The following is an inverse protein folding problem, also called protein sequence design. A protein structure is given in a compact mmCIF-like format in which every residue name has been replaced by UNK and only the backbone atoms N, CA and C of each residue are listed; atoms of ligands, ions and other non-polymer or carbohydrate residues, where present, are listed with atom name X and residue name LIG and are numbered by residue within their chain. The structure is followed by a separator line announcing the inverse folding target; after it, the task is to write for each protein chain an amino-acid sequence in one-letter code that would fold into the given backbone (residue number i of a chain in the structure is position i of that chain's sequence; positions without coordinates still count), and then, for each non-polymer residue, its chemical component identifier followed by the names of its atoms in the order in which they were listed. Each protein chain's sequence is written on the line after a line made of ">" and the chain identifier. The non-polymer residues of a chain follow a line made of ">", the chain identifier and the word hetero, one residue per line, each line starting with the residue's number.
data_IF_318240073160
#
_entry.id   IF_318240073160
#
_cell.length_a   1.000
_cell.length_b   1.000
_cell.length_c   1.000
_cell.angle_alpha   90.00
_cell.angle_beta   90.00
_cell.angle_gamma   90.00
#
_symmetry.space_group_name_H-M   'P 1'
#
loop_
_entity.id
_entity.type
_entity.pdbx_description
1 polymer ?
#
# COMPACT_ATOMS: atom_id res chain seq x y z
N UNK A 1 6.15 -9.81 -30.05
CA UNK A 1 5.95 -11.10 -30.80
C UNK A 1 5.86 -12.02 -29.50
N UNK A 2 5.00 -12.17 -28.95
CA UNK A 2 4.79 -14.10 -28.80
C UNK A 2 3.15 -13.61 -27.60
N UNK A 3 2.17 -14.02 -28.86
CA UNK A 3 1.15 -14.29 -28.65
C UNK A 3 0.80 -15.46 -29.69
N UNK A 4 -0.04 -16.38 -28.90
CA UNK A 4 -0.67 -17.75 -30.02
C UNK A 4 0.72 -18.54 -30.24
N UNK A 5 0.47 -19.94 -29.16
CA UNK A 5 0.43 -21.43 -29.21
C UNK A 5 0.12 -21.92 -28.00
N UNK A 6 -1.06 -22.77 -28.38
CA UNK A 6 -1.68 -23.76 -27.40
C UNK A 6 -2.78 -24.20 -27.36
N UNK A 7 -3.77 -24.18 -28.63
CA UNK A 7 -5.17 -24.89 -28.83
C UNK A 7 -4.47 -25.87 -29.38
N UNK A 8 -4.70 -27.28 -28.76
CA UNK A 8 -4.99 -28.79 -29.20
C UNK A 8 -3.59 -29.76 -28.74
N UNK A 9 -4.59 -30.26 -27.71
CA UNK A 9 -4.11 -31.90 -27.87
C UNK A 9 -4.33 -32.61 -26.37
N UNK A 10 -4.94 -33.11 -26.78
CA UNK A 10 -5.46 -33.66 -25.26
C UNK A 10 -6.96 -34.56 -24.70
N UNK A 11 -7.13 -35.37 -25.92
CA UNK A 11 -8.32 -36.56 -25.37
C UNK A 11 -7.25 -37.72 -24.35
N UNK A 12 -8.83 -37.68 -23.15
CA UNK A 12 -8.65 -38.57 -22.53
C UNK A 12 -7.87 -38.86 -21.50
N UNK A 13 -7.91 -38.38 -20.86
CA UNK A 13 -7.51 -38.96 -19.05
C UNK A 13 -8.11 -38.69 -17.82
N UNK A 14 -8.44 -39.68 -16.60
CA UNK A 14 -9.77 -39.67 -15.88
C UNK A 14 -9.58 -38.53 -14.84
N UNK A 15 -10.50 -37.23 -14.57
CA UNK A 15 -11.15 -37.40 -13.66
C UNK A 15 -10.32 -36.62 -12.21
N UNK A 16 -9.05 -36.16 -12.71
CA UNK A 16 -8.09 -35.23 -11.39
C UNK A 16 -8.42 -34.01 -11.37
N UNK A 17 -9.19 -33.40 -12.33
CA UNK A 17 -8.78 -31.87 -13.09
C UNK A 17 -9.46 -30.73 -12.22
N UNK A 18 -10.63 -31.01 -11.84
CA UNK A 18 -11.36 -29.60 -11.25
C UNK A 18 -10.90 -29.05 -10.29
N UNK A 19 -9.51 -29.94 -9.10
CA UNK A 19 -9.32 -29.07 -7.93
C UNK A 19 -7.79 -28.15 -8.91
N UNK A 20 -7.06 -28.61 -9.79
CA UNK A 20 -6.53 -27.71 -11.01
C UNK A 20 -6.67 -26.76 -11.62
N UNK A 21 -8.12 -26.83 -12.43
CA UNK A 21 -8.75 -26.38 -13.46
C UNK A 21 -9.59 -24.93 -12.43
N UNK A 22 -9.96 -25.36 -11.24
CA UNK A 22 -10.36 -23.88 -10.04
C UNK A 22 -9.34 -23.15 -9.32
N UNK A 23 -7.90 -23.94 -9.53
CA UNK A 23 -6.76 -23.40 -9.01
C UNK A 23 -6.74 -22.58 -10.29
N UNK A 24 -6.16 -22.98 -11.35
CA UNK A 24 -5.74 -22.18 -12.38
C UNK A 24 -6.77 -21.21 -12.35
N UNK A 25 -8.12 -21.40 -12.60
CA UNK A 25 -8.93 -20.12 -13.01
C UNK A 25 -8.80 -18.72 -11.65
N UNK A 26 -8.74 -18.99 -10.37
CA UNK A 26 -8.21 -18.36 -9.56
C UNK A 26 -7.13 -17.65 -9.80
N UNK A 27 -6.19 -18.28 -10.13
CA UNK A 27 -4.81 -17.60 -9.71
C UNK A 27 -4.71 -16.62 -11.35
N UNK A 28 -5.26 -16.77 -12.09
CA UNK A 28 -5.50 -16.41 -13.53
C UNK A 28 -6.12 -14.72 -13.40
N UNK A 29 -7.34 -15.37 -12.68
CA UNK A 29 -8.53 -13.64 -11.95
C UNK A 29 -7.40 -13.13 -11.29
N UNK A 30 -6.71 -13.79 -9.93
CA UNK A 30 -5.93 -12.97 -8.97
C UNK A 30 -4.41 -12.11 -10.25
N UNK A 31 -4.09 -12.98 -11.00
CA UNK A 31 -2.75 -12.28 -12.04
C UNK A 31 -3.60 -10.98 -12.76
N UNK A 32 -4.75 -11.05 -13.23
CA UNK A 32 -5.32 -9.95 -14.05
C UNK A 32 -5.99 -9.00 -13.03
N UNK A 33 -6.23 -9.13 -11.89
CA UNK A 33 -6.71 -7.69 -10.83
C UNK A 33 -5.01 -7.21 -10.87
N UNK A 34 -4.02 -8.31 -10.16
CA UNK A 34 -2.79 -7.49 -9.87
C UNK A 34 -2.31 -6.63 -11.06
N UNK A 35 -2.43 -7.21 -12.31
CA UNK A 35 -1.81 -6.38 -13.36
C UNK A 35 -2.92 -5.08 -13.57
N UNK A 36 -3.89 -5.10 -13.64
CA UNK A 36 -4.95 -3.98 -13.88
C UNK A 36 -4.43 -3.15 -12.55
N UNK A 37 -4.51 -3.07 -11.09
CA UNK A 37 -3.70 -2.75 -10.50
C UNK A 37 -2.81 -1.86 -10.77
N UNK A 38 -1.68 -2.80 -11.36
CA UNK A 38 -0.48 -2.18 -11.31
C UNK A 38 -0.59 -1.29 -13.12
N UNK A 39 -1.53 -1.56 -13.47
CA UNK A 39 -1.95 -0.47 -14.78
C UNK A 39 -2.22 1.28 -14.31
N UNK A 40 -3.16 0.83 -13.36
CA UNK A 40 -3.54 1.98 -12.62
C UNK A 40 -2.70 2.82 -12.17
N UNK A 41 -1.72 2.13 -11.43
CA UNK A 41 -0.71 2.75 -10.71
C UNK A 41 0.70 3.47 -12.04
N UNK A 42 0.37 2.79 -12.81
CA UNK A 42 1.46 3.17 -13.89
C UNK A 42 0.73 4.41 -14.45
N UNK A 43 -0.32 4.46 -14.61
CA UNK A 43 -1.03 5.52 -14.92
C UNK A 43 -1.31 7.35 -14.34
N UNK A 44 -1.40 6.46 -12.78
CA UNK A 44 -1.20 7.83 -11.65
C UNK A 44 0.16 8.51 -12.26
N UNK A 45 0.98 7.57 -11.52
CA UNK A 45 2.88 7.96 -11.87
C UNK A 45 2.94 9.22 -13.09
N UNK A 46 1.97 8.27 -14.30
CA UNK A 46 2.56 9.29 -15.33
C UNK A 46 2.16 10.58 -15.29
N UNK A 47 0.87 10.59 -14.56
CA UNK A 47 -0.05 11.77 -14.67
C UNK A 47 0.91 13.02 -13.44
N UNK A 48 1.07 12.18 -12.57
CA UNK A 48 2.00 12.96 -11.36
C UNK A 48 3.40 13.64 -11.48
N UNK A 49 3.99 13.01 -12.54
CA UNK A 49 5.29 13.88 -13.59
C UNK A 49 5.38 15.43 -13.80
N UNK A 50 3.99 15.92 -13.96
CA UNK A 50 3.40 17.42 -14.63
C UNK A 50 3.12 18.16 -13.75
N UNK A 51 3.75 17.66 -11.99
CA UNK A 51 3.01 19.08 -11.20
C UNK A 51 4.03 19.22 -10.04
N UNK A 52 5.27 19.69 -9.97
CA UNK A 52 5.89 19.80 -9.07
C UNK A 52 5.53 21.23 -8.46
N UNK A 53 4.51 21.85 -8.57
CA UNK A 53 4.71 23.48 -8.08
C UNK A 53 4.04 23.39 -6.76
N UNK A 54 4.39 24.51 -5.90
CA UNK A 54 3.78 24.26 -4.41
C UNK A 54 4.39 23.40 -3.59
N UNK A 55 5.11 22.31 -3.92
CA UNK A 55 5.44 20.83 -2.90
C UNK A 55 5.92 21.68 -2.20
N UNK A 56 7.12 22.36 -1.57
CA UNK A 56 8.26 22.49 -0.48
C UNK A 56 6.64 23.73 0.02
N UNK A 57 6.23 24.87 -0.35
CA UNK A 57 5.35 25.44 0.36
C UNK A 57 4.32 24.79 1.11
N UNK A 58 3.65 23.54 0.54
CA UNK A 58 3.11 22.55 1.14
C UNK A 58 3.71 21.71 2.50
N UNK A 59 5.30 21.48 2.05
CA UNK A 59 5.98 21.02 3.34
C UNK A 59 5.81 21.72 4.09
N UNK A 60 6.50 23.20 4.44
CA UNK A 60 6.15 24.30 5.34
C UNK A 60 5.04 24.28 5.86
N UNK A 61 4.17 24.24 5.15
CA UNK A 61 2.90 24.56 5.87
C UNK A 61 2.58 23.08 6.72
N UNK A 62 2.71 21.83 6.42
CA UNK A 62 2.73 20.17 7.18
C UNK A 62 3.48 21.00 8.22
N UNK A 63 4.75 21.21 7.60
CA UNK A 63 5.62 21.47 9.03
C UNK A 63 4.85 22.11 10.10
N UNK A 64 4.80 23.70 10.01
CA UNK A 64 4.14 24.13 11.13
C UNK A 64 2.91 24.37 11.71
N UNK A 65 1.88 23.04 10.94
CA UNK A 65 0.97 22.47 11.16
C UNK A 65 1.07 22.33 12.26
N UNK A 66 2.12 20.81 12.46
CA UNK A 66 2.41 19.87 13.22
C UNK A 66 3.12 20.18 14.55
N UNK A 67 3.68 21.55 14.39
CA UNK A 67 4.21 22.26 15.47
C UNK A 67 3.08 22.82 16.13
N UNK A 68 2.62 23.69 15.61
CA UNK A 68 0.80 24.18 16.21
C UNK A 68 0.04 23.20 16.86
N UNK A 69 0.36 21.71 16.38
CA UNK A 69 -0.74 20.85 17.27
C UNK A 69 0.48 20.16 18.43
N UNK A 70 1.22 20.42 18.21
CA UNK A 70 2.84 20.02 19.29
C UNK A 70 3.42 18.89 19.46
N UNK A 71 3.05 18.00 17.61
CA UNK A 71 3.29 16.65 17.69
C UNK A 71 5.10 16.74 17.83
N UNK A 72 5.54 15.62 18.46
CA UNK A 72 7.02 15.32 18.26
C UNK A 72 7.64 15.97 17.19
N UNK A 73 8.90 16.51 17.63
CA UNK A 73 9.96 16.75 16.30
C UNK A 73 10.63 15.78 15.46
N UNK A 74 10.38 15.76 14.05
CA UNK A 74 10.88 14.75 13.39
C UNK A 74 12.60 15.13 13.40
N UNK A 75 12.37 16.32 13.06
CA UNK A 75 14.17 16.96 12.93
C UNK A 75 14.62 16.03 14.46
N UNK A 76 14.51 16.70 15.35
CA UNK A 76 15.13 15.89 16.66
C UNK A 76 15.26 14.22 16.45
N UNK A 77 13.86 13.90 16.01
CA UNK A 77 14.48 12.37 16.08
C UNK A 77 15.49 11.95 15.02
N UNK A 78 15.50 12.40 14.02
CA UNK A 78 16.70 12.25 12.72
C UNK A 78 17.84 12.93 13.21
N UNK A 79 17.83 13.98 14.17
CA UNK A 79 19.37 14.44 14.84
C UNK A 79 19.97 13.21 15.89
N UNK A 80 18.66 12.74 16.61
CA UNK A 80 19.77 12.13 17.39
C UNK A 80 20.23 10.56 16.81
N UNK A 81 19.27 10.11 15.24
CA UNK A 81 20.11 9.07 14.72
C UNK A 81 21.06 9.65 14.03
N UNK A 82 21.39 11.10 13.48
CA UNK A 82 22.27 11.12 12.76
C UNK A 82 24.04 10.86 12.80
N UNK A 83 24.04 10.78 14.24
CA UNK A 83 25.63 9.68 14.56
C UNK A 83 25.37 8.54 14.47
N UNK A 84 24.50 7.58 14.40
CA UNK A 84 24.41 6.59 14.52
C UNK A 84 24.74 5.64 13.02
N UNK A 85 25.60 6.07 12.25
CA UNK A 85 25.76 5.55 10.93
C UNK A 85 25.07 4.53 10.60
N UNK A 86 25.75 3.24 10.96
CA UNK A 86 24.86 2.03 10.83
C UNK A 86 23.58 1.61 11.24
N UNK A 87 22.91 2.69 12.39
CA UNK A 87 21.39 2.98 12.54
C UNK A 87 20.31 3.40 11.01
N UNK A 88 21.39 4.71 10.62
CA UNK A 88 20.75 5.16 9.76
C UNK A 88 21.06 4.16 7.86
N UNK A 89 22.19 3.82 7.91
CA UNK A 89 21.99 2.96 6.86
C UNK A 89 20.82 1.86 7.06
N UNK A 90 20.60 1.52 8.06
CA UNK A 90 19.64 0.10 8.21
C UNK A 90 18.57 0.76 8.29
N UNK A 91 17.81 2.03 8.59
CA UNK A 91 16.84 2.80 7.94
C UNK A 91 16.48 3.11 6.46
N UNK A 92 17.78 3.57 6.39
CA UNK A 92 17.63 3.53 4.59
C UNK A 92 16.89 2.36 3.72
N UNK A 93 17.70 1.18 4.35
CA UNK A 93 17.77 -0.06 3.66
C UNK A 93 15.86 -0.91 3.92
N UNK A 94 15.72 -0.59 5.11
CA UNK A 94 14.48 -1.37 5.29
C UNK A 94 13.66 -0.04 4.57
N UNK A 95 13.80 0.70 4.88
CA UNK A 95 12.56 1.99 3.57
C UNK A 95 12.66 1.78 2.20
N UNK A 96 14.07 1.36 1.80
CA UNK A 96 14.13 0.47 0.62
C UNK A 96 13.25 -0.64 -0.15
N UNK A 97 13.49 -1.52 1.04
CA UNK A 97 13.10 -3.53 0.65
C UNK A 97 12.31 -3.56 1.93
N UNK A 98 11.66 -3.19 2.65
CA UNK A 98 10.40 -4.20 3.94
C UNK A 98 9.23 -4.03 3.22
N UNK A 99 8.85 -2.93 2.61
CA UNK A 99 7.97 -2.71 2.26
C UNK A 99 6.63 -3.61 1.12
N UNK A 100 7.43 -3.58 0.21
CA UNK A 100 6.37 -4.88 -1.37
C UNK A 100 6.63 -6.48 -0.52
N UNK A 101 7.80 -6.85 -0.31
CA UNK A 101 7.95 -7.75 0.51
C UNK A 101 7.57 -8.42 1.39
N UNK A 102 7.00 -7.61 2.29
CA UNK A 102 5.88 -7.67 4.10
C UNK A 102 4.66 -7.92 3.17
N UNK A 103 4.19 -7.18 2.04
CA UNK A 103 3.16 -7.30 1.52
C UNK A 103 2.36 -8.76 1.01
N UNK A 104 3.39 -8.60 0.31
CA UNK A 104 3.79 -10.18 -0.78
C UNK A 104 3.51 -11.36 0.01
N UNK A 105 3.85 -10.97 1.43
CA UNK A 105 3.98 -12.74 2.24
C UNK A 105 2.86 -12.42 2.82
N UNK A 106 2.56 -11.47 3.16
CA UNK A 106 0.98 -10.79 4.19
C UNK A 106 -0.09 -11.26 2.70
N UNK A 107 0.28 -11.46 1.63
CA UNK A 107 -0.99 -11.61 0.47
C UNK A 107 -1.30 -13.25 0.72
N UNK A 108 0.13 -13.65 0.18
CA UNK A 108 0.65 -14.91 0.16
C UNK A 108 -0.09 -15.87 0.88
N UNK A 109 0.43 -15.66 2.48
CA UNK A 109 -0.37 -16.09 3.47
C UNK A 109 -1.71 -15.89 3.72
N UNK A 110 -2.38 -15.81 3.37
CA UNK A 110 -3.62 -14.91 3.69
C UNK A 110 -4.44 -15.99 2.70
N UNK A 111 -3.79 -15.71 1.00
CA UNK A 111 -3.79 -16.49 0.10
C UNK A 111 -4.31 -18.56 0.09
N UNK A 112 -3.08 -18.29 0.91
CA UNK A 112 -3.01 -20.13 1.40
C UNK A 112 -3.80 -20.62 2.90
N UNK A 113 -3.87 -19.51 3.55
CA UNK A 113 -4.44 -20.11 4.94
C UNK A 113 -5.58 -19.41 5.68
N UNK A 114 -5.77 -17.99 4.51
CA UNK A 114 -6.88 -17.23 4.77
C UNK A 114 -7.79 -17.07 3.95
N UNK A 115 -8.11 -17.74 2.96
CA UNK A 115 -8.86 -17.10 1.53
C UNK A 115 -10.01 -16.86 1.65
N UNK A 116 -10.74 -17.07 2.53
CA UNK A 116 -12.19 -16.26 2.79
C UNK A 116 -11.79 -14.73 3.19
N UNK A 117 -10.40 -13.83 3.42
CA UNK A 117 -10.34 -12.85 4.10
C UNK A 117 -9.27 -12.17 2.82
N UNK A 118 -8.85 -13.20 2.00
CA UNK A 118 -7.97 -12.37 1.25
C UNK A 118 -8.58 -11.42 -0.11
N UNK A 119 -9.58 -11.81 -0.35
CA UNK A 119 -9.88 -10.64 -1.46
C UNK A 119 -10.90 -9.95 -0.84
N UNK A 120 -11.29 -9.47 0.67
CA UNK A 120 -11.58 -8.00 1.62
C UNK A 120 -10.45 -7.53 1.44
N UNK A 121 -9.36 -8.22 1.90
CA UNK A 121 -7.71 -7.42 2.17
C UNK A 121 -6.93 -7.04 0.90
N UNK A 122 -7.02 -7.91 0.15
CA UNK A 122 -6.72 -7.24 -1.58
C UNK A 122 -6.98 -6.21 -2.07
N UNK A 123 -8.62 -6.08 -1.53
CA UNK A 123 -9.46 -4.62 -2.10
C UNK A 123 -9.33 -3.54 -1.21
N UNK A 124 -8.93 -3.92 -0.01
CA UNK A 124 -8.70 -2.68 0.86
C UNK A 124 -7.49 -2.16 0.50
N UNK A 125 -6.44 -2.92 0.37
CA UNK A 125 -5.15 -2.67 0.09
C UNK A 125 -5.01 -1.46 -0.74
N UNK A 126 -5.85 -2.17 -1.82
CA UNK A 126 -6.35 -1.60 -3.07
C UNK A 126 -6.74 -0.19 -3.36
N UNK A 127 -7.98 0.12 -2.03
CA UNK A 127 -8.10 1.11 -2.68
C UNK A 127 -8.02 2.20 -1.94
N UNK A 128 -7.23 2.30 -0.55
CA UNK A 128 -6.22 2.50 0.38
C UNK A 128 -5.41 2.93 -0.64
N UNK A 129 -4.66 2.13 -1.29
CA UNK A 129 -2.96 2.91 -2.15
C UNK A 129 -3.69 3.73 -3.11
N UNK A 130 -5.14 3.16 -3.76
CA UNK A 130 -5.68 4.10 -4.80
C UNK A 130 -5.76 5.71 -4.50
N UNK A 131 -6.61 5.80 -2.89
CA UNK A 131 -7.10 6.71 -2.40
C UNK A 131 -5.64 7.52 -1.95
N UNK A 132 -4.63 7.11 -1.32
CA UNK A 132 -3.09 7.87 -1.51
C UNK A 132 -2.76 8.23 -2.69
N UNK A 133 -2.49 7.22 -3.71
CA UNK A 133 -2.34 7.95 -4.77
C UNK A 133 -2.75 8.96 -5.56
N UNK A 134 -4.15 8.95 -5.53
CA UNK A 134 -5.17 10.10 -5.45
C UNK A 134 -5.11 11.51 -5.24
N UNK A 135 -4.63 11.89 -3.57
CA UNK A 135 -4.15 12.60 -2.83
C UNK A 135 -2.75 13.02 -3.07
N UNK A 136 -1.76 12.07 -3.56
CA UNK A 136 -0.25 12.80 -4.08
C UNK A 136 -0.41 13.08 -5.40
N UNK A 137 -1.34 13.65 -6.52
CA UNK A 137 -1.23 13.91 -6.99
C UNK A 137 -1.27 15.39 -6.71
N UNK A 138 -1.66 15.71 -5.65
CA UNK A 138 -1.04 17.28 -5.02
C UNK A 138 0.49 16.97 -4.40
N UNK A 139 1.64 17.38 -5.22
CA UNK A 139 2.45 17.52 -4.81
C UNK A 139 3.25 18.10 -3.33
N UNK A 140 3.59 17.53 -2.44
CA UNK A 140 3.85 17.96 -1.37
C UNK A 140 5.57 16.81 -1.06
N UNK A 141 6.72 18.30 -0.65
CA UNK A 141 7.71 17.86 -0.95
C UNK A 141 7.87 17.07 0.88
N UNK A 142 8.98 16.08 0.72
CA UNK A 142 9.12 15.08 2.19
C UNK A 142 9.86 16.05 3.05
N UNK A 143 10.43 15.79 4.39
CA UNK A 143 10.95 16.18 5.03
C UNK A 143 12.81 16.74 4.49
N UNK A 144 13.53 15.89 4.05
CA UNK A 144 14.50 15.82 3.41
C UNK A 144 14.73 16.60 2.61
N UNK A 145 13.73 17.62 1.99
CA UNK A 145 13.98 18.65 1.41
C UNK A 145 13.68 19.82 1.82
N UNK A 146 13.41 19.96 3.31
CA UNK A 146 13.25 21.26 3.78
C UNK A 146 15.18 21.53 4.89
N UNK A 147 16.10 21.79 3.76
CA UNK A 147 17.26 21.87 4.00
C UNK A 147 17.48 23.35 4.96
N UNK A 148 16.63 24.27 4.71
CA UNK A 148 16.86 25.68 5.26
C UNK A 148 16.15 25.24 6.84
N UNK A 149 15.60 24.36 7.21
CA UNK A 149 15.03 23.61 8.41
C UNK A 149 16.15 22.77 9.72
N UNK A 150 16.63 22.39 8.35
CA UNK A 150 17.96 21.85 9.72
C UNK A 150 17.72 19.93 9.20
N UNK A 151 17.20 19.16 7.91
CA UNK A 151 16.54 18.43 7.93
C UNK A 151 18.07 17.61 6.28
N UNK A 152 18.61 16.24 6.57
CA UNK A 152 19.17 15.64 5.80
C UNK A 152 18.69 14.62 5.18
N UNK A 153 18.81 14.82 3.69
CA UNK A 153 18.63 13.65 3.03
C UNK A 153 19.40 12.47 2.69
N UNK A 154 19.42 10.99 3.91
CA UNK A 154 19.96 10.61 4.13
C UNK A 154 20.50 9.68 3.68
N UNK A 155 19.16 9.57 2.31
CA UNK A 155 19.40 8.36 0.84
C UNK A 155 20.08 8.61 0.17
N UNK A 156 20.32 10.27 -0.34
CA UNK A 156 21.49 10.89 -0.77
C UNK A 156 22.52 10.52 -0.45
N UNK A 157 22.65 11.09 1.30
CA UNK A 157 23.97 11.22 2.12
C UNK A 157 24.92 9.88 2.18
N UNK A 158 24.13 8.73 1.95
CA UNK A 158 24.59 7.20 2.16
C UNK A 158 24.67 6.64 0.84
N UNK A 159 24.18 7.11 -0.44
CA UNK A 159 24.08 6.71 -1.80
C UNK A 159 22.95 5.69 -1.54
N UNK A 160 22.23 5.92 -1.01
CA UNK A 160 21.13 4.40 -0.89
C UNK A 160 19.91 5.27 -1.09
N UNK A 161 19.81 6.38 -1.72
CA UNK A 161 18.27 6.37 -2.54
C UNK A 161 17.86 6.26 -3.42
N UNK A 162 16.66 5.71 -3.25
CA UNK A 162 15.28 5.04 -3.89
C UNK A 162 15.63 5.71 -5.18
N UNK A 163 15.52 7.04 -5.40
CA UNK A 163 14.72 7.70 -6.57
C UNK A 163 15.93 8.03 -7.05
N UNK A 164 17.30 7.98 -7.09
CA UNK A 164 18.05 7.90 -8.19
C UNK A 164 18.68 6.57 -8.57
N UNK A 165 18.23 5.86 -7.81
CA UNK A 165 19.26 4.35 -8.78
C UNK A 165 17.92 3.46 -9.34
N UNK A 166 16.33 4.28 -9.45
CA UNK A 166 15.52 3.36 -9.99
C UNK A 166 14.99 4.26 -11.00
N UNK A 167 15.31 5.50 -11.54
CA UNK A 167 15.28 6.37 -12.63
C UNK A 167 13.46 6.93 -12.28
N UNK A 168 12.79 6.79 -11.16
CA UNK A 168 11.85 7.06 -10.66
C UNK A 168 12.16 9.11 -10.57
N UNK A 169 10.97 9.21 -11.49
CA UNK A 169 11.35 10.51 -11.77
C UNK A 169 11.09 11.79 -10.33
N UNK A 170 11.33 13.18 -10.17
CA UNK A 170 11.35 13.83 -9.60
C UNK A 170 9.45 13.95 -8.83
N UNK A 171 8.93 13.42 -9.65
CA UNK A 171 7.23 13.56 -9.19
C UNK A 171 6.76 12.38 -8.07
N UNK A 172 7.91 11.34 -8.03
CA UNK A 172 8.01 10.18 -6.93
C UNK A 172 8.44 10.41 -5.87
N UNK A 173 9.16 11.25 -5.98
CA UNK A 173 9.79 12.41 -4.23
C UNK A 173 9.10 13.33 -3.83
N UNK A 174 8.13 13.75 -4.67
CA UNK A 174 7.20 15.03 -3.92
C UNK A 174 5.53 14.13 -3.36
N UNK A 175 6.14 13.20 -3.60
CA UNK A 175 4.42 12.37 -3.00
C UNK A 175 4.30 12.07 -1.54
N UNK A 176 4.81 12.73 -0.30
CA UNK A 176 5.19 12.30 0.53
C UNK A 176 3.79 12.10 1.95
N UNK A 177 3.08 13.34 0.96
CA UNK A 177 1.27 12.54 1.89
C UNK A 177 0.75 12.48 0.48
N UNK A 178 -0.26 11.20 1.18
CA UNK A 178 -0.37 10.57 2.65
C UNK A 178 0.85 9.28 2.53
N UNK A 179 1.79 8.87 3.56
CA UNK A 179 2.32 7.81 3.42
C UNK A 179 1.68 6.26 3.23
N UNK A 180 2.13 5.67 2.13
CA UNK A 180 1.81 4.34 1.63
C UNK A 180 2.09 3.38 2.61
N UNK A 181 4.02 3.83 2.74
CA UNK A 181 4.67 2.89 3.62
C UNK A 181 3.58 2.67 5.12
N UNK A 182 3.05 3.52 5.65
CA UNK A 182 2.32 3.38 6.81
C UNK A 182 1.18 2.75 6.60
N UNK A 183 0.79 3.36 5.76
CA UNK A 183 -0.91 2.67 5.34
C UNK A 183 -0.62 0.82 5.07
N UNK A 184 -0.02 0.48 4.42
CA UNK A 184 0.58 -0.75 3.93
C UNK A 184 0.46 -1.58 5.57
N UNK A 185 1.73 -1.14 6.14
CA UNK A 185 2.22 -1.72 7.56
C UNK A 185 0.79 -1.91 8.81
N UNK A 186 -0.13 -0.58 8.67
CA UNK A 186 -1.16 -0.57 9.61
C UNK A 186 -2.11 -1.51 8.75
N UNK A 187 -2.23 -1.91 7.90
CA UNK A 187 -2.93 -3.00 7.04
C UNK A 187 -2.89 -3.90 7.26
N UNK A 188 -1.22 -4.60 7.54
CA UNK A 188 -0.84 -5.84 6.93
C UNK A 188 -0.99 -6.21 8.89
N UNK A 189 -0.69 -5.48 9.63
CA UNK A 189 -0.82 -5.28 11.05
C UNK A 189 -2.56 -5.68 11.70
N UNK A 190 -3.16 -5.05 10.96
CA UNK A 190 -4.84 -5.20 11.25
C UNK A 190 -5.17 -6.87 10.49
N UNK A 191 -4.82 -7.43 9.59
CA UNK A 191 -5.22 -8.36 8.86
C UNK A 191 -4.24 -9.51 10.09
N UNK A 192 -3.03 -9.09 10.27
CA UNK A 192 -2.45 -10.44 11.14
C UNK A 192 -3.20 -10.75 11.96
N UNK A 193 -3.36 -9.42 12.97
CA UNK A 193 -4.47 -9.93 14.26
C UNK A 193 -5.53 -10.15 14.41
N UNK A 194 -6.33 -9.61 12.91
CA UNK A 194 -7.75 -10.18 13.15
C UNK A 194 -7.80 -11.44 12.37
N UNK A 195 -6.64 -11.98 11.28
CA UNK A 195 -7.21 -13.21 11.11
C UNK A 195 -6.53 -14.54 11.68
N UNK A 196 -5.30 -13.94 12.90
CA UNK A 196 -4.41 -14.75 14.00
C UNK A 196 -5.07 -15.06 14.84
N UNK A 197 -5.06 -16.42 15.48
CA UNK A 197 -5.93 -16.58 17.20
C UNK A 197 -4.27 -17.03 17.66
N UNK A 198 -3.32 -16.73 17.43
CA UNK A 198 -2.08 -16.83 18.07
C UNK A 198 -1.68 -15.85 18.96
N UNK A 199 -1.02 -16.11 20.37
CA UNK A 199 -0.97 -15.16 21.03
C UNK A 199 0.21 -13.95 20.69
N UNK A 200 1.28 -14.53 19.82
CA UNK A 200 2.03 -13.76 19.29
C UNK A 200 1.47 -13.14 18.17
N UNK A 201 0.42 -12.99 17.64
CA UNK A 201 -0.29 -12.15 16.61
C UNK A 201 0.09 -10.77 17.04
N UNK A 202 0.53 -10.39 18.19
CA UNK A 202 -0.04 -8.97 18.28
C UNK A 202 2.06 -7.82 18.16
N UNK A 203 2.75 -9.55 18.00
CA UNK A 203 4.21 -9.20 17.75
C UNK A 203 4.35 -8.15 15.98
N UNK A 204 3.70 -8.21 15.54
CA UNK A 204 3.04 -7.52 14.16
C UNK A 204 3.20 -6.32 14.70
N UNK A 205 2.58 -5.63 15.27
CA UNK A 205 2.67 -4.50 15.80
C UNK A 205 3.87 -3.21 16.12
N UNK A 206 5.15 -4.36 16.10
CA UNK A 206 6.55 -3.44 15.56
C UNK A 206 6.91 -3.79 13.92
N UNK A 207 6.46 -3.84 12.81
CA UNK A 207 6.03 -3.56 11.93
C UNK A 207 5.88 -2.12 11.33
N UNK A 208 4.30 -1.74 12.13
CA UNK A 208 4.36 -0.09 11.87
C UNK A 208 4.33 0.90 12.48
N UNK A 209 4.98 0.20 13.95
CA UNK A 209 5.91 1.06 14.72
C UNK A 209 7.36 1.63 13.81
N UNK A 210 7.90 0.37 13.77
CA UNK A 210 9.55 0.78 13.44
C UNK A 210 9.37 1.11 11.93
N UNK A 211 8.16 1.14 10.84
CA UNK A 211 8.11 2.12 9.73
C UNK A 211 7.79 3.19 9.83
N UNK A 212 6.91 3.66 10.90
CA UNK A 212 6.58 4.90 11.49
C UNK A 212 8.12 5.57 11.52
N UNK A 213 8.76 4.94 12.64
CA UNK A 213 10.11 5.43 13.05
C UNK A 213 10.93 5.59 11.72
N UNK A 214 11.25 4.98 11.29
CA UNK A 214 12.30 4.53 9.87
C UNK A 214 11.70 5.72 9.03
N UNK A 215 10.59 5.96 8.63
CA UNK A 215 10.23 6.88 7.22
C UNK A 215 10.58 8.71 8.25
N UNK A 216 10.19 9.08 9.78
CA UNK A 216 10.62 10.01 10.01
C UNK A 216 12.33 10.27 10.08
N UNK A 217 12.91 9.08 10.30
CA UNK A 217 14.27 8.94 10.71
C UNK A 217 15.10 9.42 9.24
N UNK A 218 14.52 8.93 8.13
CA UNK A 218 14.86 8.92 6.99
C UNK A 218 14.74 10.07 5.96
N UNK A 219 13.67 10.83 6.68
CA UNK A 219 12.88 12.15 6.73
C UNK A 219 12.07 11.91 5.34
N UNK A 220 11.83 11.11 4.82
CA UNK A 220 10.67 10.64 3.82
C UNK A 220 9.25 11.44 4.24
N UNK A 221 9.09 11.15 5.48
CA UNK A 221 7.15 11.16 5.83
C UNK A 221 7.44 12.56 7.26
N UNK A 222 6.53 13.21 7.39
CA UNK A 222 5.99 13.99 8.45
C UNK A 222 5.21 13.40 9.46
N UNK A 223 4.87 13.69 10.37
CA UNK A 223 3.76 12.39 11.10
C UNK A 223 2.33 12.66 10.63
N UNK A 224 1.93 13.70 10.21
CA UNK A 224 0.79 14.00 9.26
C UNK A 224 0.52 13.10 8.37
N UNK A 225 1.41 12.60 7.58
CA UNK A 225 1.88 11.82 6.04
C UNK A 225 1.50 10.53 6.86
N UNK A 226 1.63 10.05 7.71
CA UNK A 226 1.35 8.56 8.39
C UNK A 226 -0.25 9.10 9.14
N UNK A 227 -0.25 9.71 9.36
CA UNK A 227 -1.71 10.35 10.00
C UNK A 227 -2.82 10.12 9.34
N UNK A 228 -3.00 11.24 8.60
CA UNK A 228 -3.44 10.55 6.80
C UNK A 228 -3.95 9.66 6.64
N UNK A 229 -2.40 8.91 5.72
CA UNK A 229 -2.82 7.16 5.71
C UNK A 229 -3.86 5.90 6.29
N UNK A 230 -3.29 6.19 7.63
CA UNK A 230 -4.41 5.59 8.87
C UNK A 230 -5.73 6.26 8.60
N UNK A 231 -6.16 7.26 8.59
CA UNK A 231 -7.53 7.81 8.58
C UNK A 231 -8.22 7.57 7.64
N UNK A 232 -7.54 7.09 6.08
CA UNK A 232 -8.17 6.90 5.10
C UNK A 232 -8.64 5.61 5.06
N UNK A 233 -8.32 4.62 5.97
CA UNK A 233 -7.88 3.13 6.32
C UNK A 233 -9.68 2.84 6.31
N UNK A 234 -10.53 3.73 7.92
CA UNK A 234 -11.62 3.50 8.00
C UNK A 234 -13.01 3.70 6.53
N UNK A 235 -12.58 4.92 5.80
CA UNK A 235 -13.73 5.28 5.15
C UNK A 235 -13.54 4.26 3.71
N UNK A 236 -12.57 3.79 3.87
CA UNK A 236 -12.40 2.38 2.96
C UNK A 236 -12.75 1.11 2.86
N UNK A 237 -12.78 0.86 4.32
CA UNK A 237 -13.78 -0.09 4.75
C UNK A 237 -14.91 0.04 4.76
N UNK A 238 -15.32 1.10 4.90
CA UNK A 238 -16.87 1.41 4.87
C UNK A 238 -17.61 1.09 3.89
N UNK A 239 -16.90 1.52 2.37
CA UNK A 239 -17.09 1.72 1.12
C UNK A 239 -17.22 0.10 0.96
N UNK A 240 -16.00 -0.34 0.99
CA UNK A 240 -16.44 -1.73 0.49
C UNK A 240 -17.65 -3.26 1.10
N UNK A 241 -17.59 -2.48 3.04
CA UNK A 241 -18.42 -2.69 3.63
C UNK A 241 -20.09 -2.85 2.70
N UNK A 242 -20.17 -1.79 2.88
CA UNK A 242 -21.44 -1.10 1.59
C UNK A 242 -21.57 -1.62 0.33
N UNK A 243 -20.65 -1.81 -0.63
CA UNK A 243 -20.44 -2.55 -1.86
C UNK A 243 -20.96 -4.04 -1.45
N UNK A 244 -20.58 -4.41 -0.90
CA UNK A 244 -20.59 -6.20 -0.46
C UNK A 244 -22.25 -6.21 0.33
N UNK A 245 -22.75 -4.85 0.82
CA UNK A 245 -24.10 -5.58 1.26
C UNK A 245 -25.08 -5.53 0.00
N UNK A 246 -24.65 -4.00 -1.05
CA UNK A 246 -25.93 -4.11 -2.18
C UNK A 246 -25.91 -5.28 -3.01
N UNK A 247 -24.47 -5.83 -3.33
CA UNK A 247 -24.40 -6.99 -4.02
C UNK A 247 -25.31 -8.01 -3.33
N UNK A 248 -25.26 -8.37 -1.86
CA UNK A 248 -26.20 -9.30 -0.97
C UNK A 248 -27.26 -8.78 -1.43
N UNK A 249 -28.29 -7.55 -1.08
CA UNK A 249 -29.32 -7.43 -1.63
C UNK A 249 -29.79 -7.77 -2.63
N UNK A 250 -28.81 -7.47 -3.58
CA UNK A 250 -29.66 -7.55 -5.15
C UNK A 250 -29.96 -9.07 -5.71
N UNK A 251 -28.70 -10.13 -5.45
CA UNK A 251 -28.66 -11.13 -5.38
C UNK A 251 -30.07 -11.74 -4.55
N UNK A 252 -30.21 -11.49 -3.25
CA UNK A 252 -31.66 -12.36 -2.52
C UNK A 252 -32.92 -11.60 -3.14
N UNK A 253 -33.12 -10.36 -3.91
CA UNK A 253 -34.46 -9.38 -4.65
C UNK A 253 -34.08 -10.57 -5.89
N UNK A 254 -33.07 -10.86 -6.70
CA UNK A 254 -33.06 -11.30 -7.94
C UNK A 254 -33.66 -13.08 -7.92
N UNK A 255 -33.16 -13.53 -6.77
CA UNK A 255 -33.53 -14.65 -6.08
C UNK A 255 -34.77 -14.99 -5.60
N UNK A 256 -35.72 -13.69 -5.19
CA UNK A 256 -37.06 -13.73 -4.85
C UNK A 256 -37.82 -13.29 -5.50
N UNK A 257 -37.31 -13.06 -6.93
CA UNK A 257 -38.93 -12.70 -7.89
C UNK A 257 -38.29 -14.09 -9.61
N UNK A 258 -37.34 -14.80 -8.69
CA UNK A 258 -37.18 -16.04 -9.62
C UNK A 258 -38.19 -17.17 -9.61
N UNK A 259 -39.41 -17.33 -8.45
CA UNK A 259 -39.79 -18.18 -8.48
C UNK A 259 -41.57 -18.36 -9.16
N UNK A 260 -41.84 -16.84 -10.04
CA UNK A 260 -43.29 -16.39 -10.77
C UNK A 260 -42.92 -16.92 -11.88
N UNK A 261 -41.46 -17.75 -12.84
CA UNK A 261 -41.30 -18.12 -14.36
C UNK A 261 -41.38 -20.04 -14.22
N UNK A 262 -41.50 -20.51 -13.55
CA UNK A 262 -41.52 -21.81 -13.76
C UNK A 262 -42.74 -22.76 -13.51
N UNK A 263 -43.91 -21.58 -13.76
CA UNK A 263 -45.29 -22.61 -13.11
C UNK A 263 -45.96 -22.19 -14.64
N UNK A 264 -45.53 -22.56 -15.74
CA UNK A 264 -46.33 -21.96 -17.42
C UNK A 264 -45.97 -22.86 -17.55
#
# INVERSE_FOLDING_TARGET
>A
MISICLAALGLGLPTRDVRWRVGTKAVAREASVVVGLYSIWQLAGMLSLMKVTGALERARWIWDAERSLHLPSELAMQRVALPHHLLVEACNRYYAVAHGPALIACLLWLFARHRDQYPRTRNAIALVTGACLAIQLIPVAPPRMLDHVGFVDTGLLYHQSVYTAVGRGMADQLSAMPSVHVAWAVLIAMVVIGSSSSRWRWAVLVHPAMTAVVVVITGNHFWLDGVVAVALIPPALAVLRAAAGLSHHQLSRGAALAPAVLER
#
